data_IF_147215375406
#
_entry.id   IF_147215375406
#
_cell.length_a   1.000
_cell.length_b   1.000
_cell.length_c   1.000
_cell.angle_alpha   90.00
_cell.angle_beta   90.00
_cell.angle_gamma   90.00
#
_symmetry.space_group_name_H-M   'P 1'
#
loop_
_entity.id
_entity.type
_entity.pdbx_description
1 polymer ?
#
# COMPACT_ATOMS: atom_id res chain seq x y z
N UNK A 1 16.88 0.91 -17.14
CA UNK A 1 16.38 1.87 -16.95
C UNK A 1 16.44 3.34 -17.87
N UNK A 2 17.61 4.00 -18.16
CA UNK A 2 17.66 5.31 -19.12
C UNK A 2 16.84 4.88 -20.47
N UNK A 3 17.47 4.02 -21.18
CA UNK A 3 16.44 3.86 -21.96
C UNK A 3 15.15 4.14 -21.89
N UNK A 4 14.45 3.48 -21.11
CA UNK A 4 12.92 3.54 -20.61
C UNK A 4 12.51 5.02 -20.40
N UNK A 5 13.24 5.93 -19.28
CA UNK A 5 13.01 7.34 -19.15
C UNK A 5 13.57 7.86 -20.64
N UNK A 6 14.36 7.69 -21.58
CA UNK A 6 14.33 8.81 -22.28
C UNK A 6 13.14 8.47 -23.32
N UNK A 7 12.80 7.55 -23.47
CA UNK A 7 11.19 7.54 -24.32
C UNK A 7 10.16 7.54 -23.34
N UNK A 8 10.03 8.08 -21.92
CA UNK A 8 8.43 8.53 -21.82
C UNK A 8 8.95 9.77 -21.94
N UNK A 9 10.40 10.46 -21.77
CA UNK A 9 10.60 11.53 -21.58
C UNK A 9 10.35 12.47 -23.06
N UNK A 10 10.58 11.34 -23.87
CA UNK A 10 10.51 12.26 -25.77
C UNK A 10 9.19 11.42 -26.30
N UNK A 11 8.49 12.16 -25.57
CA UNK A 11 6.89 11.46 -25.90
C UNK A 11 6.96 12.17 -27.29
N UNK A 12 6.84 13.27 -27.56
CA UNK A 12 6.65 14.08 -28.67
C UNK A 12 7.60 13.25 -29.95
N UNK A 13 7.98 12.14 -30.02
CA UNK A 13 8.59 11.90 -31.26
C UNK A 13 7.70 10.53 -31.19
N UNK A 14 7.22 10.61 -30.61
CA UNK A 14 6.44 8.93 -30.29
C UNK A 14 4.49 9.04 -30.41
N UNK A 15 4.14 9.99 -29.26
CA UNK A 15 2.85 10.38 -29.69
C UNK A 15 1.95 11.22 -30.13
N UNK A 16 1.20 10.83 -31.04
CA UNK A 16 0.64 12.03 -31.68
C UNK A 16 -0.39 12.54 -30.68
N UNK A 17 -0.06 13.75 -30.72
CA UNK A 17 -1.37 14.17 -30.17
C UNK A 17 -2.66 13.98 -30.21
N UNK A 18 -3.89 13.84 -29.27
CA UNK A 18 -4.88 13.54 -29.27
C UNK A 18 -5.47 15.24 -28.79
N UNK A 19 -6.73 15.12 -30.15
CA UNK A 19 -7.69 16.36 -30.36
C UNK A 19 -8.62 16.92 -29.48
N UNK A 20 -8.72 17.26 -28.98
CA UNK A 20 -10.25 18.08 -28.81
C UNK A 20 -11.61 18.13 -29.66
N UNK A 21 -12.39 17.31 -30.02
CA UNK A 21 -13.06 17.24 -30.80
C UNK A 21 -14.04 18.34 -30.88
N UNK A 22 -14.16 19.30 -29.82
CA UNK A 22 -15.05 20.25 -29.67
C UNK A 22 -13.76 21.85 -29.63
N UNK A 23 -12.89 21.65 -29.32
CA UNK A 23 -11.89 23.12 -29.61
C UNK A 23 -10.97 23.03 -30.94
N UNK A 24 -10.68 21.74 -30.73
CA UNK A 24 -9.84 21.25 -32.24
C UNK A 24 -8.32 21.84 -31.24
N UNK A 25 -8.53 21.91 -30.59
CA UNK A 25 -6.86 21.85 -29.52
C UNK A 25 -6.41 20.96 -28.94
N UNK A 26 -5.09 20.66 -29.02
CA UNK A 26 -4.18 19.43 -28.63
C UNK A 26 -4.85 19.52 -27.03
N UNK A 27 -4.84 18.21 -26.43
CA UNK A 27 -5.05 17.69 -25.01
C UNK A 27 -4.05 17.36 -24.08
N UNK A 28 -3.83 18.13 -23.25
CA UNK A 28 -3.09 18.14 -22.22
C UNK A 28 -2.40 16.64 -21.98
N UNK A 29 -0.75 16.91 -22.24
CA UNK A 29 -0.12 15.73 -21.86
C UNK A 29 1.23 16.10 -21.46
N UNK A 30 1.51 16.15 -20.23
CA UNK A 30 2.81 16.06 -19.99
C UNK A 30 3.21 15.12 -18.59
N UNK A 31 4.83 14.93 -19.04
CA UNK A 31 5.83 14.33 -18.46
C UNK A 31 6.65 15.27 -17.26
N UNK A 32 7.61 15.05 -16.33
CA UNK A 32 8.80 15.85 -16.37
C UNK A 32 9.16 14.57 -15.23
N UNK A 33 10.77 14.66 -15.13
CA UNK A 33 11.36 14.59 -13.90
C UNK A 33 11.25 14.88 -13.07
N UNK A 34 11.58 14.82 -11.46
CA UNK A 34 11.45 15.07 -10.38
C UNK A 34 13.19 15.91 -10.51
N UNK A 35 14.43 14.99 -10.59
CA UNK A 35 15.76 14.81 -10.44
C UNK A 35 16.10 15.30 -11.94
N UNK A 36 17.01 16.35 -11.73
CA UNK A 36 17.63 16.20 -13.51
C UNK A 36 18.63 14.91 -13.57
N UNK A 37 19.07 14.56 -12.81
CA UNK A 37 19.91 13.03 -12.60
C UNK A 37 19.25 12.29 -11.61
N UNK A 38 19.63 10.99 -12.05
CA UNK A 38 18.78 9.67 -11.58
C UNK A 38 19.80 9.89 -10.13
N UNK A 39 18.84 9.62 -9.13
CA UNK A 39 19.58 9.59 -7.76
C UNK A 39 19.54 7.69 -7.51
N UNK A 40 20.41 7.37 -6.09
CA UNK A 40 20.69 6.33 -5.88
C UNK A 40 20.34 6.00 -4.16
N UNK A 41 20.09 5.07 -3.79
CA UNK A 41 19.92 4.60 -2.41
C UNK A 41 20.56 3.44 -2.79
N UNK A 42 21.04 2.21 -1.08
CA UNK A 42 21.35 1.74 -1.19
C UNK A 42 20.96 1.01 0.17
N UNK A 43 19.93 -0.17 -0.49
CA UNK A 43 19.04 -0.69 0.44
C UNK A 43 19.46 -2.72 0.46
N UNK A 44 19.56 -3.21 2.00
CA UNK A 44 20.03 -4.40 2.39
C UNK A 44 21.27 -4.76 1.57
N UNK A 45 22.24 -3.86 1.62
CA UNK A 45 23.49 -3.74 0.46
C UNK A 45 23.65 -3.49 -0.67
N UNK A 46 22.30 -3.45 -1.12
CA UNK A 46 22.23 -3.37 -2.63
C UNK A 46 22.40 -2.21 -2.85
N UNK A 47 22.89 -1.31 -4.36
CA UNK A 47 22.63 -0.02 -4.93
C UNK A 47 21.47 -0.40 -5.67
N UNK A 48 20.32 0.67 -5.56
CA UNK A 48 19.19 0.86 -6.69
C UNK A 48 19.61 2.18 -6.72
N UNK A 49 19.09 2.76 -8.41
CA UNK A 49 19.20 3.99 -8.98
C UNK A 49 18.37 3.73 -9.40
N UNK A 50 17.34 5.33 -9.63
CA UNK A 50 16.02 5.75 -9.09
C UNK A 50 15.56 7.18 -10.02
N UNK A 51 14.23 7.06 -10.23
CA UNK A 51 14.23 8.33 -10.31
C UNK A 51 12.51 8.73 -10.12
N UNK A 52 11.99 10.32 -10.05
CA UNK A 52 10.85 10.27 -9.78
C UNK A 52 9.87 11.24 -10.51
N UNK A 53 8.50 10.46 -11.10
CA UNK A 53 8.57 11.03 -12.39
C UNK A 53 6.83 11.54 -11.97
N UNK A 54 6.56 12.77 -12.71
CA UNK A 54 5.34 13.41 -12.11
C UNK A 54 4.23 13.19 -14.05
N UNK A 55 3.34 12.62 -14.02
CA UNK A 55 2.42 12.49 -15.13
C UNK A 55 1.15 13.12 -15.33
N UNK A 56 0.67 14.31 -15.94
CA UNK A 56 -0.45 14.94 -16.42
C UNK A 56 -1.19 14.60 -17.50
N UNK A 57 -2.28 14.19 -17.97
CA UNK A 57 -3.28 14.32 -19.56
C UNK A 57 -4.98 13.86 -19.13
N UNK A 58 -4.75 14.79 -20.28
CA UNK A 58 -6.26 14.85 -20.23
C UNK A 58 -6.76 13.88 -21.65
N UNK A 59 -8.01 13.15 -21.11
CA UNK A 59 -8.91 12.17 -21.83
C UNK A 59 -10.56 12.64 -22.37
N UNK A 60 -10.97 12.44 -23.62
CA UNK A 60 -12.49 12.85 -23.31
C UNK A 60 -13.27 11.97 -22.91
N UNK A 61 -14.21 11.99 -22.17
CA UNK A 61 -15.05 11.02 -21.45
C UNK A 61 -16.47 11.33 -23.21
N UNK A 62 -16.41 9.46 -22.90
CA UNK A 62 -17.36 9.27 -23.80
C UNK A 62 -18.67 9.48 -23.65
N UNK A 63 -19.48 9.52 -25.04
CA UNK A 63 -20.75 10.74 -25.19
C UNK A 63 -20.80 11.88 -24.62
N UNK A 64 -19.46 12.40 -23.86
CA UNK A 64 -19.39 14.33 -23.75
C UNK A 64 -18.72 15.08 -24.94
N UNK A 65 -18.40 14.59 -26.40
CA UNK A 65 -17.50 15.24 -27.17
C UNK A 65 -17.83 16.20 -27.25
N UNK A 66 -19.30 16.42 -27.22
CA UNK A 66 -19.85 17.90 -27.88
C UNK A 66 -19.99 19.02 -27.13
N UNK A 67 -20.03 18.80 -25.75
CA UNK A 67 -20.52 19.18 -24.90
C UNK A 67 -19.50 20.56 -24.31
N UNK A 68 -20.14 21.65 -24.24
CA UNK A 68 -19.01 22.63 -24.42
C UNK A 68 -18.52 23.38 -22.94
N UNK A 69 -18.98 22.35 -22.52
CA UNK A 69 -18.24 22.99 -20.87
C UNK A 69 -17.20 21.54 -20.28
N UNK A 70 -15.93 21.92 -20.68
CA UNK A 70 -14.54 20.88 -20.24
C UNK A 70 -14.75 20.43 -19.04
N UNK A 71 -15.00 20.91 -17.90
CA UNK A 71 -15.06 20.19 -16.72
C UNK A 71 -15.91 18.65 -17.03
N UNK A 72 -16.86 18.89 -18.01
CA UNK A 72 -17.69 17.80 -17.96
C UNK A 72 -17.58 16.15 -19.11
N UNK A 73 -16.66 17.39 -20.24
CA UNK A 73 -16.10 17.23 -21.22
C UNK A 73 -14.67 16.25 -21.01
N UNK A 74 -14.04 16.41 -19.93
CA UNK A 74 -12.28 16.31 -19.91
C UNK A 74 -12.79 15.45 -18.86
N UNK A 75 -11.32 14.33 -18.41
CA UNK A 75 -10.93 13.88 -17.31
C UNK A 75 -9.46 13.59 -17.66
N UNK A 76 -9.38 14.78 -16.66
CA UNK A 76 -7.92 15.17 -16.24
C UNK A 76 -7.12 13.43 -15.26
N UNK A 77 -6.18 12.84 -15.57
CA UNK A 77 -5.53 12.19 -15.11
C UNK A 77 -4.14 12.53 -14.57
N UNK A 78 -3.80 12.23 -13.20
CA UNK A 78 -2.53 12.89 -13.06
C UNK A 78 -1.78 11.52 -11.74
N UNK A 79 -0.13 11.87 -11.45
CA UNK A 79 0.32 11.28 -10.48
C UNK A 79 1.81 10.96 -10.69
N UNK A 80 2.49 10.39 -9.86
CA UNK A 80 3.84 10.35 -9.37
C UNK A 80 3.86 8.65 -9.44
N UNK A 81 5.13 8.52 -10.10
CA UNK A 81 6.31 7.41 -10.41
C UNK A 81 7.49 7.60 -9.77
N UNK A 82 7.90 6.14 -8.93
CA UNK A 82 9.26 5.71 -8.93
C UNK A 82 9.50 5.01 -9.67
N UNK A 83 10.56 5.23 -10.81
CA UNK A 83 10.94 4.22 -11.61
C UNK A 83 12.20 3.69 -11.03
N UNK A 84 12.58 2.88 -10.97
CA UNK A 84 14.19 2.19 -9.86
C UNK A 84 14.55 0.79 -10.72
N UNK A 85 16.00 0.34 -10.61
CA UNK A 85 16.80 -0.28 -11.31
C UNK A 85 17.81 -1.26 -10.38
N UNK A 86 18.03 -2.11 -9.88
CA UNK A 86 19.34 -2.51 -9.67
C UNK A 86 19.92 -2.96 -10.38
N UNK A 87 20.33 -2.58 -12.12
CA UNK A 87 21.26 -2.64 -12.98
C UNK A 87 20.60 -4.43 -14.18
N UNK A 88 19.69 -4.86 -13.10
CA UNK A 88 19.34 -5.69 -13.81
C UNK A 88 18.14 -5.83 -14.46
N UNK A 89 16.84 -5.13 -13.54
CA UNK A 89 15.70 -5.11 -13.91
C UNK A 89 15.43 -3.04 -13.88
N UNK A 90 13.99 -3.28 -14.29
CA UNK A 90 13.58 -1.75 -14.28
C UNK A 90 12.22 -1.74 -13.67
N UNK A 91 12.29 -1.58 -12.48
CA UNK A 91 10.87 -1.77 -12.00
C UNK A 91 9.62 -0.22 -11.97
N UNK A 92 8.52 -0.12 -11.34
CA UNK A 92 7.58 1.21 -10.97
C UNK A 92 6.79 1.07 -9.76
N UNK A 93 7.10 1.76 -9.04
CA UNK A 93 5.84 2.26 -7.68
C UNK A 93 4.96 3.10 -8.23
N UNK A 94 3.52 3.05 -8.53
CA UNK A 94 2.62 3.79 -9.00
C UNK A 94 1.81 4.04 -8.07
N UNK A 95 1.32 5.39 -8.12
CA UNK A 95 0.36 6.28 -6.78
C UNK A 95 -0.96 5.60 -7.57
N UNK A 96 -1.62 4.59 -7.92
CA UNK A 96 -2.69 4.24 -8.25
C UNK A 96 -2.72 2.73 -7.90
N UNK A 97 -3.90 2.37 -7.99
CA UNK A 97 -4.63 0.92 -7.07
C UNK A 97 -4.07 -0.16 -8.38
N UNK A 98 -3.52 -1.41 -7.66
CA UNK A 98 -3.11 -2.09 -8.63
C UNK A 98 -3.72 -2.84 -9.59
N UNK A 99 -3.45 -3.15 -10.61
CA UNK A 99 -4.67 -3.64 -11.80
C UNK A 99 -4.52 -3.12 -12.95
N UNK A 100 -5.38 -3.32 -13.70
CA UNK A 100 -5.86 -2.36 -15.19
C UNK A 100 -5.63 -1.19 -15.65
N UNK A 101 -5.97 -0.60 -14.22
CA UNK A 101 -6.30 1.04 -14.17
C UNK A 101 -4.00 1.46 -14.26
N UNK A 102 -3.50 1.10 -13.62
CA UNK A 102 -2.18 1.19 -13.31
C UNK A 102 -1.45 1.10 -14.82
N UNK A 103 -1.78 -0.39 -14.88
CA UNK A 103 -1.17 -0.88 -16.45
C UNK A 103 -1.67 0.00 -17.84
N UNK A 104 -2.58 0.69 -17.73
CA UNK A 104 -3.06 1.49 -18.73
C UNK A 104 -2.24 2.69 -18.33
N UNK A 105 -2.02 3.69 -17.80
CA UNK A 105 -1.41 4.60 -16.88
C UNK A 105 0.19 4.31 -17.73
N UNK A 106 0.65 2.88 -17.25
CA UNK A 106 1.95 2.82 -17.34
C UNK A 106 2.53 3.02 -18.68
N UNK A 107 1.31 2.06 -19.46
CA UNK A 107 1.44 2.00 -21.10
C UNK A 107 1.47 3.59 -22.23
N UNK A 108 0.00 4.32 -21.10
CA UNK A 108 0.00 5.66 -21.88
C UNK A 108 1.43 6.52 -21.48
N UNK A 109 2.20 6.46 -20.57
CA UNK A 109 3.13 7.26 -20.78
C UNK A 109 4.81 6.71 -21.35
N UNK A 110 4.65 4.92 -21.34
CA UNK A 110 5.70 4.71 -21.87
C UNK A 110 6.00 3.94 -22.96
N UNK A 111 4.88 4.32 -24.38
CA UNK A 111 4.26 3.52 -25.39
C UNK A 111 4.57 1.87 -25.25
N UNK A 112 4.52 1.61 -24.26
CA UNK A 112 4.59 0.17 -24.25
C UNK A 112 3.68 -0.82 -25.46
N UNK A 113 2.68 -0.31 -25.77
CA UNK A 113 1.97 -1.37 -27.29
C UNK A 113 2.88 -1.96 -27.80
N UNK A 114 4.92 -1.39 -28.01
CA UNK A 114 5.21 -2.01 -29.02
C UNK A 114 6.22 -2.90 -28.39
N UNK A 115 6.68 -2.85 -27.67
CA UNK A 115 7.95 -3.74 -26.73
C UNK A 115 8.29 -4.18 -25.32
N UNK A 116 7.71 -3.74 -24.21
CA UNK A 116 7.75 -4.64 -23.02
C UNK A 116 6.74 -4.93 -22.38
N UNK A 117 6.81 -6.20 -21.41
CA UNK A 117 5.31 -6.80 -20.92
C UNK A 117 5.55 -5.77 -19.75
N UNK A 118 4.76 -5.03 -19.50
CA UNK A 118 4.86 -4.36 -17.75
C UNK A 118 3.90 -5.40 -17.04
N UNK A 119 4.63 -6.17 -16.42
CA UNK A 119 3.75 -7.00 -14.97
C UNK A 119 3.35 -6.67 -13.76
N UNK A 120 2.45 -6.60 -13.22
CA UNK A 120 2.21 -6.13 -12.12
C UNK A 120 2.00 -7.26 -10.88
N UNK A 121 3.07 -7.15 -9.97
CA UNK A 121 4.13 -8.03 -9.09
C UNK A 121 2.87 -7.79 -7.89
N UNK A 122 2.75 -8.96 -6.96
CA UNK A 122 1.49 -9.43 -6.30
C UNK A 122 2.35 -9.20 -5.09
N UNK A 123 1.99 -8.78 -3.56
CA UNK A 123 2.16 -9.29 -2.30
C UNK A 123 1.34 -10.65 -2.12
N UNK A 124 0.54 -11.16 -2.42
CA UNK A 124 -0.89 -11.70 -2.44
C UNK A 124 -1.28 -11.44 -0.47
N UNK A 125 -1.49 -10.26 -0.30
CA UNK A 125 -2.43 -9.70 0.39
C UNK A 125 -3.66 -10.14 0.99
N UNK A 126 -4.02 -11.02 1.56
CA UNK A 126 -5.53 -11.83 1.71
C UNK A 126 -6.13 -11.01 3.27
N UNK A 127 -6.98 -11.86 3.42
CA UNK A 127 -7.84 -11.82 4.92
C UNK A 127 -7.11 -12.28 6.32
N UNK A 128 -6.06 -14.04 5.27
CA UNK A 128 -5.65 -14.78 6.33
C UNK A 128 -4.11 -14.06 7.43
N UNK A 129 -3.84 -13.48 6.12
CA UNK A 129 -2.70 -12.17 6.57
C UNK A 129 -2.79 -11.33 7.25
N UNK A 130 -4.44 -10.34 7.19
CA UNK A 130 -4.79 -9.98 8.30
C UNK A 130 -5.17 -10.41 9.73
N UNK A 131 -5.57 -11.31 9.68
CA UNK A 131 -6.10 -11.99 11.10
C UNK A 131 -4.48 -12.60 11.59
N UNK A 132 -3.57 -13.22 10.41
CA UNK A 132 -2.37 -13.51 11.55
C UNK A 132 -1.86 -12.24 11.97
N UNK A 133 -1.81 -10.95 11.41
CA UNK A 133 -1.28 -9.41 11.51
C UNK A 133 -1.76 -9.10 13.30
N UNK A 134 -3.11 -9.76 13.27
CA UNK A 134 -3.74 -9.08 14.63
C UNK A 134 -3.53 -9.94 15.85
N UNK A 135 -3.63 -11.46 15.53
CA UNK A 135 -3.13 -12.39 16.35
C UNK A 135 -1.62 -12.32 16.97
N UNK A 136 -0.84 -11.93 16.33
CA UNK A 136 0.62 -11.11 16.92
C UNK A 136 0.97 -10.37 17.08
N UNK A 137 0.34 -9.26 17.22
CA UNK A 137 -0.18 -7.93 17.90
C UNK A 137 -1.20 -8.35 19.24
N UNK A 138 -1.83 -9.23 19.51
CA UNK A 138 -2.56 -9.36 20.05
C UNK A 138 -2.10 -10.33 21.10
N UNK A 139 -1.42 -11.20 20.86
CA UNK A 139 -0.65 -12.22 21.81
C UNK A 139 0.43 -11.83 22.35
N UNK A 140 0.79 -10.32 22.40
CA UNK A 140 2.16 -9.86 22.65
C UNK A 140 3.59 -10.39 21.67
N UNK A 141 3.01 -11.38 20.12
CA UNK A 141 4.37 -11.50 19.83
C UNK A 141 4.61 -10.76 18.62
N UNK A 142 4.77 -9.47 18.73
CA UNK A 142 4.78 -8.25 18.20
C UNK A 142 6.20 -8.02 17.31
N UNK A 143 7.52 -9.13 17.52
CA UNK A 143 8.33 -9.19 16.50
C UNK A 143 7.96 -9.70 15.30
N UNK A 144 8.53 -9.10 14.01
CA UNK A 144 8.82 -10.16 12.92
C UNK A 144 9.89 -10.80 12.36
N UNK A 145 10.99 -10.06 12.72
CA UNK A 145 11.92 -10.20 12.05
C UNK A 145 13.23 -9.23 13.43
N UNK A 146 13.59 -10.80 13.91
CA UNK A 146 14.62 -10.05 15.45
C UNK A 146 16.42 -9.42 14.63
N UNK A 147 16.79 -10.18 13.25
CA UNK A 147 17.84 -9.92 13.00
C UNK A 147 17.48 -7.84 12.13
N UNK A 148 16.54 -7.71 11.54
CA UNK A 148 16.41 -6.29 11.08
C UNK A 148 15.10 -5.38 12.46
N UNK A 149 15.04 -5.76 13.32
CA UNK A 149 14.60 -5.21 14.44
C UNK A 149 13.01 -4.55 13.83
N UNK A 150 12.35 -5.69 13.16
CA UNK A 150 11.04 -5.34 12.79
C UNK A 150 10.20 -6.07 13.70
N UNK A 151 9.29 -5.03 13.73
CA UNK A 151 7.96 -5.12 14.86
C UNK A 151 6.73 -4.44 14.47
N UNK A 152 5.63 -5.04 14.67
CA UNK A 152 4.17 -4.71 15.13
C UNK A 152 4.52 -3.51 15.91
N UNK A 153 4.01 -2.49 15.57
CA UNK A 153 4.21 -1.19 17.18
C UNK A 153 2.55 -1.16 17.21
N UNK A 154 2.08 -1.27 16.71
CA UNK A 154 0.27 -0.53 16.86
C UNK A 154 -0.29 -1.20 15.34
N UNK A 155 -2.02 -1.85 15.51
CA UNK A 155 -2.90 -2.22 14.53
C UNK A 155 -3.85 -0.64 14.82
N UNK A 156 -3.68 -0.09 13.80
CA UNK A 156 -4.22 1.53 14.02
C UNK A 156 -5.61 1.83 13.29
N UNK A 157 -5.92 0.64 12.30
CA UNK A 157 -7.14 0.09 11.93
C UNK A 157 -7.77 -0.91 11.15
N UNK A 158 -8.70 -1.47 11.09
CA UNK A 158 -9.47 -2.38 10.25
C UNK A 158 -10.37 -2.11 9.47
N UNK A 159 -11.03 -2.42 8.36
CA UNK A 159 -12.33 -2.58 7.84
C UNK A 159 -12.48 -3.79 7.45
N UNK A 160 -13.68 -3.96 6.57
CA UNK A 160 -14.49 -5.16 5.90
C UNK A 160 -15.69 -5.17 5.24
N UNK A 161 -16.33 -6.31 4.47
CA UNK A 161 -17.26 -5.98 3.67
C UNK A 161 -18.67 -5.43 4.58
N UNK A 162 -19.39 -4.49 4.16
CA UNK A 162 -20.52 -3.90 4.56
C UNK A 162 -20.24 -3.19 5.87
N UNK A 163 -19.27 -2.74 6.42
CA UNK A 163 -19.17 -2.41 7.79
C UNK A 163 -18.63 -0.94 7.28
N UNK A 164 -18.72 0.13 7.54
CA UNK A 164 -18.66 1.74 8.10
C UNK A 164 -17.51 1.90 9.13
N UNK A 165 -17.88 1.08 9.69
CA UNK A 165 -17.12 1.08 11.43
C UNK A 165 -15.22 0.70 11.22
N UNK A 166 -14.41 1.43 11.44
CA UNK A 166 -13.09 1.69 11.85
C UNK A 166 -13.45 1.22 13.30
N UNK A 167 -12.01 -0.32 13.97
CA UNK A 167 -12.07 0.07 14.89
C UNK A 167 -10.51 0.33 15.14
N UNK A 168 -10.00 1.02 16.48
CA UNK A 168 -8.45 1.31 16.29
C UNK A 168 -8.36 0.54 17.49
N UNK A 169 -7.28 -0.25 17.19
CA UNK A 169 -6.07 -1.01 18.04
C UNK A 169 -5.43 -0.64 18.93
N UNK A 170 -4.94 0.34 19.65
CA UNK A 170 -3.94 1.11 20.50
C UNK A 170 -3.31 0.48 21.64
N UNK A 171 -2.18 0.30 22.27
CA UNK A 171 -1.98 0.08 23.70
C UNK A 171 -1.99 0.75 24.50
N UNK A 172 -2.25 2.02 24.62
CA UNK A 172 -2.44 3.37 25.63
C UNK A 172 -4.37 3.64 25.48
N UNK A 173 -4.95 2.91 25.84
CA UNK A 173 -6.03 3.41 26.21
C UNK A 173 -7.44 2.02 26.23
N UNK A 174 -7.94 1.84 27.38
CA UNK A 174 -8.63 0.75 27.78
C UNK A 174 -9.13 -0.36 26.60
N UNK A 175 -7.90 -1.36 26.89
CA UNK A 175 -7.84 -2.77 26.61
C UNK A 175 -9.17 -3.33 26.68
N UNK A 176 -10.46 -2.97 27.37
CA UNK A 176 -11.57 -4.01 27.80
C UNK A 176 -12.26 -3.03 26.24
N UNK A 177 -12.37 -1.52 25.74
CA UNK A 177 -12.71 -1.11 24.37
C UNK A 177 -12.34 -2.07 23.38
N UNK A 178 -11.22 -1.82 23.57
CA UNK A 178 -10.44 -2.79 22.11
C UNK A 178 -10.74 -4.21 21.98
N UNK A 179 -10.40 -5.03 23.24
CA UNK A 179 -10.80 -5.83 22.76
C UNK A 179 -12.60 -6.62 22.33
N UNK A 180 -13.45 -5.90 23.37
CA UNK A 180 -14.58 -5.38 22.80
C UNK A 180 -15.28 -5.00 21.46
N UNK A 181 -14.53 -3.94 20.92
CA UNK A 181 -14.50 -3.66 19.46
C UNK A 181 -14.16 -4.42 18.45
N UNK A 182 -12.93 -5.05 18.87
CA UNK A 182 -12.05 -6.19 18.15
C UNK A 182 -12.99 -7.11 17.84
N UNK A 183 -14.08 -7.96 18.97
CA UNK A 183 -14.67 -8.86 18.90
C UNK A 183 -15.62 -8.65 17.92
N UNK A 184 -16.14 -7.70 18.68
CA UNK A 184 -17.63 -7.01 17.74
C UNK A 184 -17.92 -7.15 16.39
N UNK A 185 -16.32 -6.67 15.75
CA UNK A 185 -15.88 -6.85 14.93
C UNK A 185 -15.71 -7.83 13.84
N UNK A 186 -14.65 -8.93 14.62
CA UNK A 186 -14.82 -9.78 13.85
C UNK A 186 -16.07 -10.95 14.05
N UNK A 187 -16.58 -10.37 14.89
CA UNK A 187 -17.98 -11.60 14.58
C UNK A 187 -18.96 -10.91 13.77
N UNK A 188 -19.36 -9.59 13.76
CA UNK A 188 -20.02 -8.88 12.97
C UNK A 188 -19.77 -8.97 11.68
N UNK A 189 -18.45 -9.54 11.13
CA UNK A 189 -18.08 -9.27 9.85
C UNK A 189 -18.02 -10.50 8.76
N UNK A 190 -18.42 -10.73 7.66
CA UNK A 190 -18.36 -11.60 7.09
C UNK A 190 -16.88 -11.82 6.92
N UNK A 191 -15.81 -10.74 6.29
CA UNK A 191 -14.77 -11.04 5.06
C UNK A 191 -14.05 -9.40 5.64
N UNK A 192 -12.92 -9.84 6.13
CA UNK A 192 -12.12 -8.77 5.87
C UNK A 192 -11.44 -8.12 4.93
N UNK A 193 -11.48 -6.71 4.32
CA UNK A 193 -10.92 -6.08 3.24
C UNK A 193 -9.60 -5.10 3.66
N UNK A 194 -9.18 -4.58 4.91
CA UNK A 194 -8.48 -3.59 5.39
C UNK A 194 -7.69 -3.93 6.50
N UNK A 195 -6.50 -3.89 6.90
CA UNK A 195 -5.65 -3.73 7.84
C UNK A 195 -5.01 -2.19 8.31
N UNK A 196 -4.62 -1.68 9.18
CA UNK A 196 -3.73 -0.32 8.74
C UNK A 196 -2.69 -0.79 10.16
N UNK A 197 -1.20 -1.02 10.15
CA UNK A 197 -0.31 -1.20 11.04
C UNK A 197 0.80 -0.07 11.26
N UNK A 198 0.93 0.27 12.47
CA UNK A 198 2.47 1.22 12.63
C UNK A 198 2.66 0.13 12.84
N UNK A 199 4.44 0.17 12.26
CA UNK A 199 5.65 -0.88 11.96
C UNK A 199 6.52 -0.10 12.07
N UNK A 200 7.80 -0.79 13.24
CA UNK A 200 8.73 -0.17 13.42
C UNK A 200 9.66 -1.29 12.67
N UNK A 201 11.26 -0.52 12.22
CA UNK A 201 12.20 -1.53 11.71
C UNK A 201 13.29 -0.51 12.26
N UNK A 202 14.40 -0.69 13.13
CA UNK A 202 15.64 -0.15 13.66
C UNK A 202 15.57 1.30 13.98
N UNK A 203 15.45 2.07 13.43
CA UNK A 203 14.55 3.43 14.01
C UNK A 203 13.84 3.92 12.83
N UNK A 204 13.65 3.43 11.84
CA UNK A 204 12.51 3.62 10.84
C UNK A 204 11.21 3.62 11.52
N UNK A 205 9.98 3.86 11.10
CA UNK A 205 8.53 4.29 11.72
C UNK A 205 7.68 3.91 10.42
N UNK A 206 7.07 3.54 10.30
CA UNK A 206 6.11 3.21 9.02
C UNK A 206 4.78 3.38 9.52
N UNK A 207 3.74 3.56 8.91
CA UNK A 207 2.24 3.18 9.10
C UNK A 207 1.79 3.26 7.43
N UNK A 208 1.42 1.60 7.68
CA UNK A 208 1.01 0.82 6.08
C UNK A 208 -0.28 0.40 6.18
N UNK A 209 -1.06 0.59 5.20
CA UNK A 209 -2.50 0.26 5.21
C UNK A 209 -2.63 -0.96 3.91
N UNK A 210 -2.99 -2.09 4.44
CA UNK A 210 -3.18 -3.10 3.66
C UNK A 210 -4.57 -3.47 2.79
N UNK A 211 -4.53 -3.73 1.63
CA UNK A 211 -5.68 -3.75 1.59
C UNK A 211 -5.89 -5.43 0.54
N UNK A 212 -6.76 -6.23 0.84
CA UNK A 212 -7.37 -7.87 0.94
C UNK A 212 -7.83 -7.52 -1.00
N UNK A 213 -8.50 -6.63 -1.38
CA UNK A 213 -8.58 -6.45 -3.16
C UNK A 213 -7.38 -5.76 -3.58
N UNK A 214 -7.02 -6.52 -4.83
CA UNK A 214 -5.93 -6.42 -5.35
C UNK A 214 -4.57 -6.23 -5.21
N UNK A 215 -4.70 -6.70 -3.61
CA UNK A 215 -3.19 -6.75 -2.57
C UNK A 215 -2.55 -5.35 -2.68
N UNK A 216 -3.59 -4.13 -2.50
CA UNK A 216 -3.43 -3.10 -2.83
C UNK A 216 -2.51 -2.72 -1.62
N UNK A 217 -1.26 -1.81 -1.39
CA UNK A 217 -0.94 -1.38 0.10
C UNK A 217 -0.63 0.05 -0.12
N UNK A 218 -0.88 1.13 0.76
CA UNK A 218 -0.62 2.60 0.84
C UNK A 218 0.12 2.95 1.77
N UNK A 219 1.36 3.09 2.21
CA UNK A 219 2.20 4.47 2.89
C UNK A 219 1.82 5.89 2.96
N UNK A 220 1.82 5.51 4.44
CA UNK A 220 1.46 6.99 4.61
C UNK A 220 2.48 7.57 5.11
N UNK A 221 3.30 8.13 4.24
CA UNK A 221 4.79 8.79 3.69
C UNK A 221 4.54 9.98 5.28
N UNK A 222 3.44 10.91 5.17
CA UNK A 222 3.37 12.16 5.85
C UNK A 222 3.59 11.73 7.61
N UNK A 223 3.11 9.90 8.13
CA UNK A 223 3.39 9.87 9.21
C UNK A 223 5.09 8.93 9.59
N UNK A 224 5.75 9.24 8.50
CA UNK A 224 6.86 8.24 8.20
C UNK A 224 8.12 9.42 9.47
N UNK A 225 8.88 8.24 10.03
CA UNK A 225 9.78 8.89 11.47
C UNK A 225 11.01 8.40 10.78
N UNK A 226 12.15 8.94 10.79
CA UNK A 226 13.12 8.04 10.09
C UNK A 226 14.34 9.05 9.79
N UNK A 227 15.20 8.20 8.56
CA UNK A 227 16.27 8.36 7.89
C UNK A 227 15.75 9.62 7.42
N UNK A 228 14.95 9.85 6.87
CA UNK A 228 14.51 10.28 5.61
C UNK A 228 13.47 11.63 6.18
N UNK A 229 13.18 11.88 7.32
CA UNK A 229 12.12 12.43 8.04
C UNK A 229 12.10 14.27 7.98
N UNK A 230 13.68 14.84 7.84
CA UNK A 230 13.61 16.41 7.33
C UNK A 230 13.98 16.59 5.98
N UNK A 231 13.64 15.41 5.01
CA UNK A 231 13.59 15.74 3.82
C UNK A 231 12.52 16.33 3.56
N UNK A 232 12.39 17.07 2.22
CA UNK A 232 11.28 17.53 1.76
C UNK A 232 10.57 16.55 0.76
N UNK A 233 9.37 16.50 0.79
CA UNK A 233 8.65 15.67 0.21
C UNK A 233 9.19 15.05 -1.28
N UNK A 234 9.41 15.69 -2.17
CA UNK A 234 10.25 15.58 -3.51
C UNK A 234 11.12 13.94 -3.19
N UNK A 235 12.19 14.46 -2.13
CA UNK A 235 13.05 13.84 -1.67
C UNK A 235 12.70 12.43 -0.97
N UNK A 236 11.94 12.65 0.42
CA UNK A 236 11.30 11.88 1.23
C UNK A 236 10.45 10.65 0.57
N UNK A 237 9.29 10.96 -0.28
CA UNK A 237 8.63 10.27 -1.25
C UNK A 237 9.28 9.04 -1.50
N UNK A 238 9.90 9.02 -2.68
CA UNK A 238 10.27 8.56 -3.13
C UNK A 238 11.08 6.98 -1.98
N UNK A 239 12.17 7.75 -1.62
CA UNK A 239 13.10 6.81 -0.74
C UNK A 239 12.14 6.28 0.38
N UNK A 240 11.42 6.58 1.02
CA UNK A 240 10.17 6.06 1.95
C UNK A 240 9.79 4.94 1.30
N UNK A 241 9.17 5.23 -0.22
CA UNK A 241 8.54 4.10 -0.66
C UNK A 241 9.62 3.25 -0.89
N UNK A 242 10.58 3.15 -1.91
CA UNK A 242 11.46 2.35 -2.16
C UNK A 242 11.65 1.52 -0.97
N UNK A 243 11.93 2.14 0.38
CA UNK A 243 12.73 1.35 1.14
C UNK A 243 11.21 0.50 1.63
N UNK A 244 10.27 1.08 1.83
CA UNK A 244 9.22 0.03 1.94
C UNK A 244 9.02 -1.54 1.41
N UNK A 245 8.69 -1.14 -0.05
CA UNK A 245 8.10 -1.94 -0.65
C UNK A 245 9.26 -3.12 -1.79
N UNK A 246 10.60 -2.89 -1.02
CA UNK A 246 12.11 -3.67 -1.39
C UNK A 246 12.18 -4.58 0.16
N UNK A 247 11.81 -4.13 0.94
CA UNK A 247 12.78 -3.97 2.48
C UNK A 247 11.44 -4.62 3.11
N UNK A 248 10.83 -3.28 4.04
CA UNK A 248 9.79 -3.23 4.92
C UNK A 248 8.96 -4.67 4.84
N UNK A 249 8.30 -4.48 3.51
CA UNK A 249 6.75 -5.24 3.20
C UNK A 249 7.05 -6.77 3.01
N UNK A 250 8.13 -6.78 2.07
CA UNK A 250 8.46 -8.24 1.93
C UNK A 250 9.33 -8.91 3.05
N UNK A 251 9.98 -8.57 4.08
CA UNK A 251 10.40 -8.84 5.37
C UNK A 251 8.96 -9.37 5.97
N UNK A 252 7.95 -8.67 6.39
CA UNK A 252 6.71 -8.70 6.85
C UNK A 252 6.36 -10.11 6.38
N UNK A 253 5.97 -10.20 5.14
CA UNK A 253 5.18 -11.08 4.60
C UNK A 253 6.12 -12.41 4.11
N UNK A 254 7.65 -12.73 4.35
CA UNK A 254 8.10 -13.38 4.75
C UNK A 254 8.39 -14.07 6.13
N UNK A 255 7.89 -13.42 7.20
CA UNK A 255 7.57 -13.60 8.46
C UNK A 255 6.30 -13.92 8.30
N UNK A 256 5.22 -13.58 7.84
CA UNK A 256 3.72 -14.86 7.78
C UNK A 256 3.83 -16.04 6.92
N UNK A 257 4.72 -16.33 5.97
CA UNK A 257 5.34 -17.63 5.32
C UNK A 257 5.73 -18.32 6.01
N UNK A 258 6.84 -17.73 6.69
CA UNK A 258 7.87 -18.86 7.68
C UNK A 258 6.63 -19.42 8.75
N UNK A 259 5.69 -18.55 9.44
CA UNK A 259 4.45 -19.29 10.58
C UNK A 259 3.72 -19.94 9.57
N UNK A 260 3.45 -19.61 8.49
CA UNK A 260 2.72 -20.90 8.05
C UNK A 260 3.95 -22.12 7.53
N UNK A 261 4.71 -21.91 6.78
CA UNK A 261 5.91 -23.20 6.56
C UNK A 261 6.16 -23.95 7.61
N UNK A 262 6.41 -23.16 8.92
CA UNK A 262 6.67 -24.07 9.98
C UNK A 262 5.08 -24.68 11.10
N UNK A 263 4.51 -24.69 10.18
CA UNK A 263 3.33 -25.34 11.02
C UNK A 263 2.28 -24.18 12.25
N UNK A 264 3.21 -22.96 12.81
CA UNK A 264 2.86 -22.05 13.70
C UNK A 264 1.33 -21.15 13.38
N UNK A 265 1.29 -20.87 11.98
CA UNK A 265 -0.45 -20.28 11.78
C UNK A 265 -0.57 -21.72 10.75
N UNK A 266 -1.83 -21.65 11.32
CA UNK A 266 -2.45 -22.55 10.48
C UNK A 266 -3.94 -22.84 10.41
N UNK A 267 -5.13 -23.53 9.77
CA UNK A 267 -6.79 -23.32 10.33
C UNK A 267 -6.60 -23.31 11.49
N UNK A 268 -6.61 -24.24 12.37
CA UNK A 268 -6.21 -24.36 13.56
C UNK A 268 -5.96 -23.49 14.64
N UNK A 269 -4.95 -22.68 14.14
CA UNK A 269 -4.04 -21.62 15.26
C UNK A 269 -4.98 -19.87 14.85
N UNK A 270 -5.46 -19.77 13.87
CA UNK A 270 -6.75 -19.57 13.20
C UNK A 270 -7.77 -19.37 14.20
N UNK A 271 -8.50 -20.72 14.17
CA UNK A 271 -9.64 -20.89 15.07
C UNK A 271 -9.63 -20.79 16.71
N UNK A 272 -8.14 -21.07 17.02
CA UNK A 272 -8.23 -20.95 18.40
C UNK A 272 -7.47 -19.57 18.93
N UNK A 273 -7.17 -18.69 17.80
CA UNK A 273 -7.02 -16.68 18.15
C UNK A 273 -8.82 -16.69 18.39
N UNK A 274 -9.31 -16.93 17.58
CA UNK A 274 -10.91 -16.12 17.48
C UNK A 274 -10.91 -16.86 18.75
N UNK A 275 -11.85 -18.15 19.10
CA UNK A 275 -12.45 -18.82 19.96
C UNK A 275 -11.45 -17.71 21.42
N UNK A 276 -10.28 -17.32 21.53
CA UNK A 276 -9.56 -16.92 22.38
C UNK A 276 -10.31 -15.57 23.01
N UNK A 277 -10.35 -14.89 21.87
CA UNK A 277 -11.06 -13.42 21.52
C UNK A 277 -12.26 -13.71 22.48
N UNK A 278 -13.28 -15.09 21.64
CA UNK A 278 -14.51 -14.90 22.38
C UNK A 278 -14.39 -14.84 24.13
N UNK A 279 -13.30 -16.21 24.73
CA UNK A 279 -13.41 -16.33 25.73
C UNK A 279 -12.52 -14.91 26.77
N UNK A 280 -12.09 -14.10 25.99
CA UNK A 280 -10.90 -12.97 26.87
C UNK A 280 -12.21 -12.20 26.73
N UNK A 281 -13.30 -11.71 26.21
CA UNK A 281 -14.13 -10.87 26.04
C UNK A 281 -15.17 -11.48 27.18
N UNK A 282 -15.78 -12.80 27.37
CA UNK A 282 -16.38 -13.09 27.82
C UNK A 282 -15.69 -13.09 29.40
N UNK A 283 -14.58 -13.33 30.44
CA UNK A 283 -13.82 -13.32 31.42
C UNK A 283 -13.76 -11.85 31.55
N UNK A 284 -13.66 -10.91 31.10
CA UNK A 284 -13.83 -9.49 31.13
C UNK A 284 -15.03 -8.86 31.35
N UNK A 285 -16.02 -9.39 30.68
CA UNK A 285 -18.07 -9.04 31.33
C UNK A 285 -18.20 -9.85 32.36
N UNK A 286 -17.99 -11.36 32.78
CA UNK A 286 -17.88 -11.48 34.18
C UNK A 286 -17.30 -10.74 35.43
N UNK A 287 -15.82 -10.13 34.83
CA UNK A 287 -15.31 -9.47 36.16
C UNK A 287 -16.35 -7.97 36.45
N UNK A 288 -17.03 -7.25 34.91
CA UNK A 288 -17.72 -6.08 35.06
C UNK A 288 -19.06 -6.09 35.86
N UNK A 289 -19.51 -7.25 35.13
CA UNK A 289 -20.64 -8.02 35.73
C UNK A 289 -20.83 -9.29 36.48
N UNK A 290 -20.28 -9.66 37.35
CA UNK A 290 -20.37 -10.86 38.01
C UNK A 290 -21.42 -11.47 38.20
N UNK A 291 -21.76 -12.69 37.85
CA UNK A 291 -23.26 -13.34 37.37
C UNK A 291 -23.78 -13.26 39.40
N UNK A 292 -25.25 -12.67 39.42
CA UNK A 292 -25.93 -13.03 40.56
C UNK A 292 -26.07 -13.90 40.67
N UNK A 293 -25.53 -14.52 41.96
CA UNK A 293 -25.95 -15.72 42.33
C UNK A 293 -27.35 -15.47 42.67
N UNK A 294 -28.57 -16.52 41.72
CA UNK A 294 -29.94 -16.83 42.30
C UNK A 294 -29.93 -18.05 42.78
#
# INVERSE_FOLDING_TARGET
MDEILFNILNFEEWRTPVIDPFTNEALLYQISKVYDENQKIIIKGTEFTFNYIKYEYDTVISGQETNPISAERLKKTFGEIVIYTDGVRTQYLVDKARGPAALRILRVINNSDKNKIIEAQSFNITEDFFIWLLSRFMSGSTILDEENSLKINRITGFKGEGSQKQAILSGSGNEIMNMLSSLSFLVEMDVMTEVEARIIRGSETLEIRFYSKNSQLDILVESYTGEYMMLQNEEKTPRVLLNSFIETIPSIMNAYNEDIENDSWTKNSKREFTLGLVDSVREKLNILYPPQNI
#
